data_IF_988475759623
#
_entry.id   IF_988475759623
#
_cell.length_a   1.000
_cell.length_b   1.000
_cell.length_c   1.000
_cell.angle_alpha   90.00
_cell.angle_beta   90.00
_cell.angle_gamma   90.00
#
_symmetry.space_group_name_H-M   'P 1'
#
loop_
_entity.id
_entity.type
_entity.pdbx_description
1 polymer ?
#
# COMPACT_ATOMS: atom_id res chain seq x y z
N UNK A 1 6.34 10.84 8.05
CA UNK A 1 6.28 9.64 6.97
C UNK A 1 5.35 9.47 5.86
N UNK A 2 6.43 9.06 5.05
CA UNK A 2 5.20 8.77 4.07
C UNK A 2 4.39 7.57 3.65
N UNK A 3 3.37 8.45 3.18
CA UNK A 3 2.19 6.73 3.27
C UNK A 3 1.79 6.46 1.59
N UNK A 4 2.21 4.90 1.75
CA UNK A 4 2.43 4.26 0.31
C UNK A 4 0.84 3.49 0.27
N UNK A 5 0.31 3.25 -0.14
CA UNK A 5 -0.78 2.33 -0.84
C UNK A 5 -0.21 1.56 -1.79
N UNK A 6 -0.43 0.06 -1.24
CA UNK A 6 0.35 -1.15 -2.44
C UNK A 6 -1.28 -1.59 -2.88
N UNK A 7 -1.53 -1.93 -4.31
CA UNK A 7 -2.16 -2.70 -4.74
C UNK A 7 -1.38 -3.68 -5.87
N UNK A 8 -1.89 -4.81 -4.98
CA UNK A 8 -1.42 -6.45 -5.88
C UNK A 8 -2.52 -7.66 -5.60
N UNK A 9 -3.06 -8.40 -6.17
CA UNK A 9 -3.61 -9.45 -6.19
C UNK A 9 -2.74 -10.43 -5.34
N UNK A 10 -1.44 -10.65 -5.16
CA UNK A 10 -0.85 -11.53 -4.43
C UNK A 10 -0.03 -11.12 -2.78
N UNK A 11 -0.84 -12.14 -2.21
CA UNK A 11 -0.57 -11.62 -0.76
C UNK A 11 1.14 -11.65 -0.66
N UNK A 12 1.36 -12.69 -0.74
CA UNK A 12 2.86 -12.92 -0.47
C UNK A 12 4.04 -11.50 -1.08
N UNK A 13 3.45 -10.41 -2.27
CA UNK A 13 3.83 -9.64 -3.02
C UNK A 13 3.37 -8.75 -1.75
N UNK A 14 2.32 -8.34 -1.02
CA UNK A 14 2.25 -7.30 -0.23
C UNK A 14 2.51 -7.47 0.86
N UNK A 15 2.95 -8.52 1.24
CA UNK A 15 3.83 -9.30 2.87
C UNK A 15 5.57 -8.87 2.87
N UNK A 16 6.01 -9.10 1.75
CA UNK A 16 7.19 -8.30 1.53
C UNK A 16 7.05 -7.30 1.01
N UNK A 17 6.54 -6.40 0.17
CA UNK A 17 6.65 -4.81 0.05
C UNK A 17 6.45 -4.06 1.30
N UNK A 18 5.51 -4.39 2.15
CA UNK A 18 5.03 -3.76 3.31
C UNK A 18 6.51 -4.11 4.18
N UNK A 19 6.88 -4.99 4.74
CA UNK A 19 8.11 -5.02 5.42
C UNK A 19 9.54 -4.31 4.81
N UNK A 20 9.64 -4.60 3.64
CA UNK A 20 10.38 -3.84 3.02
C UNK A 20 10.81 -1.90 3.37
N UNK A 21 9.52 -1.46 3.13
CA UNK A 21 8.69 -0.04 3.24
C UNK A 21 8.78 0.47 4.67
N UNK A 22 8.06 -0.62 5.29
CA UNK A 22 8.30 -0.21 7.11
C UNK A 22 9.75 -0.20 7.74
N UNK A 23 10.70 -0.80 7.26
CA UNK A 23 11.89 -0.79 7.56
C UNK A 23 12.84 0.34 7.07
N UNK A 24 12.69 0.89 5.82
CA UNK A 24 12.86 2.04 5.26
C UNK A 24 12.24 3.38 6.20
N UNK A 25 11.34 2.85 6.78
CA UNK A 25 10.19 4.26 7.65
C UNK A 25 8.97 4.64 6.66
N UNK A 26 8.94 4.40 5.96
CA UNK A 26 7.22 4.73 5.38
C UNK A 26 6.01 3.89 6.49
N UNK A 27 5.23 4.53 5.32
CA UNK A 27 3.69 4.07 5.90
C UNK A 27 3.13 3.40 4.65
N UNK A 28 3.20 2.14 4.84
CA UNK A 28 2.46 1.30 3.58
C UNK A 28 1.33 0.81 4.24
N UNK A 29 0.58 1.07 3.16
CA UNK A 29 -1.10 -0.06 3.16
C UNK A 29 -1.46 -1.13 2.58
N UNK A 30 -1.93 -1.94 2.61
CA UNK A 30 -2.45 -2.87 1.24
C UNK A 30 -3.21 -3.20 0.90
N UNK A 31 -4.04 -3.03 -0.61
CA UNK A 31 -5.14 -3.90 -0.86
C UNK A 31 -5.13 -4.86 -1.99
N UNK A 32 -6.42 -5.52 -2.24
CA UNK A 32 -5.46 -6.92 -3.15
C UNK A 32 -6.53 -6.61 -4.41
N UNK A 33 -6.99 -5.59 -4.35
CA UNK A 33 -7.91 -5.24 -5.65
C UNK A 33 -7.76 -3.45 -5.72
N UNK A 34 -8.65 -3.08 -7.32
CA UNK A 34 -8.27 -1.94 -7.81
C UNK A 34 -9.80 -1.51 -7.37
N UNK A 35 -10.62 -2.02 -6.84
CA UNK A 35 -11.66 -1.14 -6.18
C UNK A 35 -11.59 -0.91 -5.01
N UNK A 36 -11.14 -1.64 -3.90
CA UNK A 36 -10.90 -1.41 -2.85
C UNK A 36 -9.42 -0.61 -2.33
N UNK A 37 -8.85 -0.46 -3.54
CA UNK A 37 -7.39 0.98 -4.00
C UNK A 37 -8.43 2.05 -4.42
N UNK A 38 -9.24 2.11 -4.90
CA UNK A 38 -10.04 3.52 -5.40
C UNK A 38 -10.66 3.91 -3.94
N UNK A 39 -11.05 3.19 -3.34
CA UNK A 39 -11.70 3.53 -1.83
C UNK A 39 -10.96 4.17 -0.96
N UNK A 40 -9.59 3.08 -0.73
CA UNK A 40 -8.79 3.65 0.02
C UNK A 40 -8.29 4.99 -0.31
N UNK A 41 -7.55 4.88 -1.55
CA UNK A 41 -6.99 6.42 -2.48
C UNK A 41 -8.23 7.71 -1.80
N UNK A 42 -9.22 7.59 -2.03
CA UNK A 42 -10.37 8.52 -1.48
C UNK A 42 -10.36 8.87 -0.03
N UNK A 43 -10.03 7.97 1.01
CA UNK A 43 -9.70 8.04 2.34
C UNK A 43 -8.83 8.49 3.09
N UNK A 44 -7.52 7.84 2.49
CA UNK A 44 -6.14 8.32 2.96
C UNK A 44 -5.39 8.81 2.16
N UNK A 45 -5.66 9.46 0.74
CA UNK A 45 -4.63 10.53 -0.12
C UNK A 45 -3.38 9.89 -0.29
N UNK A 46 -2.76 8.85 -0.19
CA UNK A 46 -1.31 8.03 0.04
C UNK A 46 -0.85 9.16 -1.10
N UNK A 47 1.05 9.24 -0.80
CA UNK A 47 1.81 10.17 -0.89
C UNK A 47 2.31 9.74 -2.66
N UNK A 48 2.07 7.72 -2.29
CA UNK A 48 2.54 7.12 -3.45
C UNK A 48 1.94 6.09 -3.57
N UNK A 49 1.14 4.95 -5.11
CA UNK A 49 0.22 4.06 -4.85
C UNK A 49 1.26 2.78 -6.34
N UNK A 50 1.71 1.80 -5.86
CA UNK A 50 2.70 0.95 -5.92
C UNK A 50 1.16 -0.59 -6.40
#
# INVERSE_FOLDING_TARGET
MQSILIVDDEKSIRESLTGILQDEGFSPTCVASGESAIEKISEEKPDLIL
#
